data_IF_078485939342
#
_entry.id   IF_078485939342
#
_cell.length_a   1.000
_cell.length_b   1.000
_cell.length_c   1.000
_cell.angle_alpha   90.00
_cell.angle_beta   90.00
_cell.angle_gamma   90.00
#
_symmetry.space_group_name_H-M   'P 1'
#
loop_
_entity.id
_entity.type
_entity.pdbx_description
1 polymer ?
#
# COMPACT_ATOMS: atom_id res chain seq x y z
N UNK A 1 -6.15 -5.93 -3.61
CA UNK A 1 -4.92 -6.97 -4.59
C UNK A 1 -3.32 -6.10 -4.09
N UNK A 2 -2.26 -7.22 -3.52
CA UNK A 2 -0.82 -6.72 -3.02
C UNK A 2 0.36 -7.39 -3.86
N UNK A 3 1.22 -7.14 -3.83
CA UNK A 3 2.44 -7.95 -4.42
C UNK A 3 3.32 -7.25 -4.57
N UNK A 4 4.34 -7.48 -3.97
CA UNK A 4 5.55 -6.46 -3.95
C UNK A 4 6.86 -7.02 -4.32
N UNK A 5 6.25 -8.04 -5.85
CA UNK A 5 6.98 -8.24 -7.16
C UNK A 5 7.09 -7.56 -7.28
N UNK A 6 5.71 -6.48 -7.88
CA UNK A 6 5.46 -6.09 -8.47
C UNK A 6 5.70 -4.89 -9.74
N UNK A 7 6.36 -4.74 -10.45
CA UNK A 7 6.20 -3.44 -11.23
C UNK A 7 6.39 -3.60 -12.32
N UNK A 8 6.43 -5.18 -12.84
CA UNK A 8 6.37 -6.31 -14.09
C UNK A 8 4.88 -7.11 -14.23
N UNK A 9 4.92 -6.94 -15.43
CA UNK A 9 3.39 -7.69 -16.18
C UNK A 9 3.60 -8.94 -16.44
N UNK A 10 4.93 -9.51 -16.32
CA UNK A 10 5.12 -10.94 -15.88
C UNK A 10 5.03 -11.45 -14.40
N UNK A 11 5.14 -10.61 -13.47
CA UNK A 11 4.78 -10.88 -11.87
C UNK A 11 3.46 -11.33 -11.61
N UNK A 12 3.20 -11.29 -10.53
CA UNK A 12 1.62 -11.72 -10.37
C UNK A 12 1.37 -10.84 -9.34
N UNK A 13 0.02 -10.57 -9.29
CA UNK A 13 -1.03 -11.32 -10.71
C UNK A 13 -1.04 -10.65 -12.07
N UNK A 14 -0.22 -9.16 -11.98
CA UNK A 14 0.08 -9.45 -13.72
C UNK A 14 -1.17 -9.71 -14.81
N UNK A 15 -0.42 -9.72 -16.14
CA UNK A 15 -1.64 -10.20 -16.93
C UNK A 15 -1.35 -12.03 -16.94
N UNK A 16 -1.47 -12.51 -15.86
CA UNK A 16 -1.39 -14.25 -15.53
C UNK A 16 -2.66 -14.80 -15.97
N UNK A 17 -3.55 -15.43 -16.88
CA UNK A 17 -4.87 -15.67 -16.82
C UNK A 17 -5.23 -15.98 -16.12
N UNK A 18 -5.21 -17.10 -14.91
CA UNK A 18 -5.39 -17.25 -13.70
C UNK A 18 -5.87 -16.62 -12.47
N UNK A 19 -5.29 -15.26 -12.61
CA UNK A 19 -5.67 -14.92 -11.71
C UNK A 19 -6.81 -13.03 -12.28
N UNK A 20 -6.74 -12.84 -13.29
CA UNK A 20 -7.39 -12.17 -13.84
C UNK A 20 -8.80 -12.56 -13.24
N UNK A 21 -9.58 -13.74 -13.21
CA UNK A 21 -10.72 -13.97 -12.76
C UNK A 21 -11.08 -13.54 -11.21
N UNK A 22 -9.82 -14.43 -10.24
CA UNK A 22 -9.47 -14.15 -8.91
C UNK A 22 -9.51 -12.83 -8.63
N UNK A 23 -8.97 -11.64 -9.33
CA UNK A 23 -8.57 -10.47 -8.79
C UNK A 23 -10.18 -9.67 -8.89
N UNK A 24 -10.74 -9.94 -10.09
CA UNK A 24 -12.09 -9.57 -10.54
C UNK A 24 -13.05 -10.09 -9.27
N UNK A 25 -13.31 -10.78 -8.87
CA UNK A 25 -13.89 -11.89 -8.08
C UNK A 25 -13.48 -10.89 -6.40
N UNK A 26 -12.46 -10.71 -6.34
CA UNK A 26 -11.95 -9.97 -5.13
C UNK A 26 -12.81 -8.18 -5.01
N UNK A 27 -12.69 -7.41 -6.63
CA UNK A 27 -13.88 -6.61 -6.36
C UNK A 27 -15.12 -6.94 -6.33
N UNK A 28 -15.57 -7.34 -6.66
CA UNK A 28 -16.79 -7.77 -6.97
C UNK A 28 -17.55 -8.25 -5.13
N UNK A 29 -16.61 -9.04 -4.32
CA UNK A 29 -16.79 -9.35 -3.26
C UNK A 29 -16.59 -7.81 -2.15
N UNK A 30 -15.95 -7.29 -2.65
CA UNK A 30 -15.27 -5.69 -1.70
C UNK A 30 -16.33 -4.70 -1.93
N UNK A 31 -16.73 -4.71 -3.21
CA UNK A 31 -18.07 -3.61 -3.70
C UNK A 31 -19.34 -3.73 -3.31
N UNK A 32 -19.82 -5.25 -2.92
CA UNK A 32 -20.92 -5.63 -2.61
C UNK A 32 -20.82 -5.41 -1.12
N UNK A 33 -19.54 -6.04 0.03
CA UNK A 33 -19.71 -5.83 1.30
C UNK A 33 -19.82 -4.56 1.52
N UNK A 34 -18.76 -3.41 1.14
CA UNK A 34 -19.14 -2.19 1.34
C UNK A 34 -19.24 -1.29 0.69
N UNK A 35 -20.15 -0.88 -0.22
CA UNK A 35 -20.65 0.18 -1.30
C UNK A 35 -21.56 0.88 0.13
N UNK A 36 -22.41 0.41 0.75
CA UNK A 36 -23.49 0.81 1.67
C UNK A 36 -22.42 1.64 2.57
N UNK A 37 -21.31 1.10 2.93
CA UNK A 37 -20.69 2.59 3.93
C UNK A 37 -20.19 3.73 3.35
N UNK A 38 -21.03 4.92 3.93
CA UNK A 38 -20.71 6.31 3.47
C UNK A 38 -19.07 6.96 3.93
N UNK A 39 -18.12 6.05 4.77
CA UNK A 39 -17.07 6.35 4.67
C UNK A 39 -15.90 5.62 4.39
N UNK A 40 -16.54 4.95 3.27
CA UNK A 40 -16.05 4.34 1.46
C UNK A 40 -15.96 5.93 0.74
N UNK A 41 -15.19 6.31 0.07
CA UNK A 41 -15.35 7.22 -0.64
C UNK A 41 -14.47 7.49 -1.54
N UNK A 42 -13.71 6.40 -1.84
CA UNK A 42 -13.35 5.70 -3.68
C UNK A 42 -12.88 4.53 -3.30
N UNK A 43 -12.34 3.93 -4.76
CA UNK A 43 -11.72 2.52 -4.51
C UNK A 43 -10.69 2.37 -5.04
N UNK A 44 -9.61 1.57 -4.52
CA UNK A 44 -8.44 1.06 -4.57
C UNK A 44 -8.19 -0.43 -5.04
N UNK A 45 -7.90 -0.72 -5.87
CA UNK A 45 -7.72 -2.45 -6.21
C UNK A 45 -6.54 -2.52 -5.64
N UNK A 46 -5.62 -1.71 -5.31
CA UNK A 46 -4.44 -2.75 -4.83
C UNK A 46 -3.27 -1.73 -4.66
N UNK A 47 -2.02 -2.54 -4.15
CA UNK A 47 -0.65 -1.43 -3.64
C UNK A 47 0.42 -2.29 -4.13
N UNK A 48 1.17 -1.31 -4.55
CA UNK A 48 2.57 -1.99 -5.02
C UNK A 48 2.30 -3.50 -6.06
N UNK A 49 1.26 -3.62 -7.21
CA UNK A 49 0.89 -4.86 -7.40
C UNK A 49 1.36 -5.20 -9.08
N UNK A 50 1.46 -3.44 -9.37
CA UNK A 50 2.27 -3.49 -11.01
C UNK A 50 0.74 -3.00 -11.79
N UNK A 51 1.17 -3.69 -13.28
CA UNK A 51 0.12 -3.38 -14.29
C UNK A 51 0.07 -4.65 -14.27
N UNK A 52 -1.38 -4.69 -15.52
CA UNK A 52 -1.82 -6.41 -16.25
C UNK A 52 -3.31 -6.13 -15.98
N UNK A 53 -3.67 -7.26 -17.04
CA UNK A 53 -5.33 -7.63 -16.84
C UNK A 53 -5.64 -7.74 -15.60
N UNK A 54 -5.23 -8.52 -14.77
CA UNK A 54 -5.83 -8.80 -13.21
C UNK A 54 -6.19 -7.57 -12.65
N UNK A 55 -5.14 -6.30 -12.35
CA UNK A 55 -5.56 -5.18 -12.31
C UNK A 55 -6.60 -4.24 -13.27
N UNK A 56 -6.65 -4.48 -14.25
CA UNK A 56 -7.35 -3.60 -14.85
C UNK A 56 -9.02 -4.21 -15.20
N UNK A 57 -9.02 -5.63 -14.48
CA UNK A 57 -10.48 -5.95 -14.65
C UNK A 57 -11.07 -5.37 -12.99
N UNK A 58 -10.60 -5.27 -12.10
CA UNK A 58 -10.57 -4.84 -11.07
C UNK A 58 -11.19 -3.17 -11.22
N UNK A 59 -10.47 -2.26 -11.86
CA UNK A 59 -10.81 -1.02 -12.20
C UNK A 59 -11.77 -0.85 -13.22
N UNK A 60 -11.96 -1.72 -14.30
CA UNK A 60 -13.09 -1.43 -15.15
C UNK A 60 -14.28 -2.58 -13.97
N UNK A 61 -14.23 -3.06 -13.09
CA UNK A 61 -15.54 -4.00 -12.38
C UNK A 61 -15.94 -2.15 -11.73
N UNK A 62 -14.59 -1.88 -10.63
CA UNK A 62 -16.10 -0.73 -9.73
C UNK A 62 -16.49 0.61 -10.73
N UNK A 63 -15.85 1.08 -11.58
CA UNK A 63 -16.06 1.82 -12.79
C UNK A 63 -17.55 1.60 -13.52
N UNK A 64 -17.57 0.17 -13.72
CA UNK A 64 -18.99 0.07 -14.59
C UNK A 64 -19.58 -0.52 -13.15
N UNK A 65 -19.52 -0.38 -12.02
CA UNK A 65 -20.73 -1.06 -11.29
C UNK A 65 -21.05 -0.22 -10.01
N UNK A 66 -19.96 1.15 -9.93
CA UNK A 66 -20.04 2.22 -8.75
C UNK A 66 -20.14 3.48 -9.35
N UNK A 67 -20.88 4.10 -9.86
CA UNK A 67 -21.03 5.52 -10.74
C UNK A 67 -20.87 6.78 -9.36
N UNK A 68 -20.85 6.60 -8.21
CA UNK A 68 -21.22 7.08 -7.02
C UNK A 68 -19.57 7.62 -6.17
N UNK A 69 -18.45 6.73 -6.50
CA UNK A 69 -17.31 6.54 -6.32
C UNK A 69 -15.97 6.60 -6.93
N UNK A 70 -14.97 7.22 -7.05
CA UNK A 70 -14.06 7.34 -8.21
C UNK A 70 -13.05 6.40 -7.92
N UNK A 71 -12.13 6.03 -8.81
CA UNK A 71 -11.16 4.83 -8.43
C UNK A 71 -9.76 5.45 -8.74
N UNK A 72 -8.91 5.12 -7.56
CA UNK A 72 -7.34 5.20 -7.96
C UNK A 72 -6.73 3.93 -8.12
N UNK A 73 -5.37 3.95 -8.36
CA UNK A 73 -4.61 3.25 -8.08
C UNK A 73 -3.04 3.80 -8.41
N UNK A 74 -1.95 3.53 -7.20
CA UNK A 74 -0.84 4.28 -7.72
C UNK A 74 0.05 3.39 -8.59
N UNK A 75 1.16 4.05 -9.40
CA UNK A 75 2.18 3.42 -10.14
C UNK A 75 1.45 2.60 -11.87
N UNK A 76 -0.12 2.99 -12.35
CA UNK A 76 -0.37 3.08 -13.61
C UNK A 76 -1.45 3.82 -13.83
N UNK A 77 -1.27 5.40 -13.71
CA UNK A 77 -1.92 6.44 -13.60
C UNK A 77 -2.45 6.49 -14.89
N UNK A 78 -1.89 6.74 -15.80
CA UNK A 78 -2.13 6.92 -17.52
C UNK A 78 -2.60 5.84 -18.15
N UNK A 79 -2.33 5.02 -17.69
CA UNK A 79 -2.74 3.67 -18.77
C UNK A 79 -3.90 2.65 -18.42
N UNK A 80 -4.17 2.85 -16.52
CA UNK A 80 -5.21 2.08 -15.98
C UNK A 80 -6.49 3.00 -16.54
N UNK A 81 -7.28 4.48 -17.24
CA UNK A 81 -8.00 4.76 -16.86
C UNK A 81 -8.17 4.94 -15.51
N UNK A 82 -7.97 5.20 -14.14
CA UNK A 82 -8.19 5.81 -13.07
C UNK A 82 -8.78 7.03 -12.89
N UNK A 83 -9.27 7.53 -12.39
CA UNK A 83 -10.02 8.56 -11.73
C UNK A 83 -9.08 9.88 -11.69
N UNK A 84 -8.54 9.05 -10.26
CA UNK A 84 -7.70 9.73 -9.35
C UNK A 84 -6.34 9.30 -9.67
N UNK A 85 -5.22 10.27 -10.10
CA UNK A 85 -3.68 10.14 -9.94
C UNK A 85 -3.10 9.79 -8.61
N UNK A 86 -2.49 8.58 -8.14
CA UNK A 86 -1.66 8.69 -6.93
C UNK A 86 -0.22 8.20 -7.07
N UNK A 87 0.30 8.50 -6.04
CA UNK A 87 1.67 8.47 -6.00
C UNK A 87 2.07 8.12 -4.35
N UNK A 88 3.37 7.27 -4.19
CA UNK A 88 3.64 6.60 -2.93
C UNK A 88 4.74 7.94 -2.85
N UNK A 89 4.94 8.32 -1.58
CA UNK A 89 6.10 9.52 -1.08
C UNK A 89 6.92 10.71 -2.07
N UNK A 90 5.73 11.15 -3.25
CA UNK A 90 6.09 12.15 -4.65
C UNK A 90 6.45 13.17 -4.10
N UNK A 91 7.51 13.84 -5.20
CA UNK A 91 7.62 15.18 -5.28
C UNK A 91 6.30 15.88 -5.64
N UNK A 92 6.09 16.75 -4.61
CA UNK A 92 4.42 17.27 -4.54
C UNK A 92 4.80 18.30 -6.13
N UNK A 93 5.84 19.49 -6.08
CA UNK A 93 6.20 20.13 -7.17
C UNK A 93 6.36 20.04 -8.52
N UNK A 94 6.67 18.20 -8.64
CA UNK A 94 6.81 17.63 -10.15
C UNK A 94 5.38 17.11 -10.29
N UNK A 95 4.50 16.68 -9.37
CA UNK A 95 3.47 15.75 -9.93
C UNK A 95 2.48 16.83 -9.55
N UNK A 96 2.19 18.06 -9.31
CA UNK A 96 1.38 19.36 -9.58
C UNK A 96 1.87 19.83 -11.40
N UNK A 97 2.67 19.55 -11.76
CA UNK A 97 2.83 20.54 -12.99
C UNK A 97 2.88 19.34 -14.09
N UNK A 98 2.87 17.77 -13.70
CA UNK A 98 2.32 16.59 -15.01
C UNK A 98 1.19 16.04 -14.39
N UNK A 99 0.30 16.30 -13.65
CA UNK A 99 -1.18 15.63 -13.46
C UNK A 99 -1.66 16.08 -14.09
N UNK A 100 -3.26 15.37 -14.97
CA UNK A 100 -3.74 15.99 -15.66
C UNK A 100 -4.97 15.89 -15.46
N UNK A 101 -5.10 14.98 -14.26
CA UNK A 101 -6.40 14.57 -12.91
C UNK A 101 -6.18 14.92 -11.49
N UNK A 102 -7.33 14.89 -10.92
CA UNK A 102 -7.17 14.82 -9.46
C UNK A 102 -6.31 14.41 -8.50
N UNK A 103 -5.50 14.36 -8.14
CA UNK A 103 -3.72 14.29 -7.48
C UNK A 103 -4.03 13.45 -5.96
N UNK A 104 -3.63 12.77 -5.56
CA UNK A 104 -3.96 12.22 -3.90
C UNK A 104 -2.51 11.55 -4.17
N UNK A 105 -1.64 11.99 -2.72
CA UNK A 105 -0.69 10.79 -2.08
C UNK A 105 -1.24 9.95 -1.34
N UNK A 106 -1.61 8.55 -1.26
CA UNK A 106 -1.96 7.02 -1.27
C UNK A 106 -0.92 6.77 -0.53
N UNK A 107 -0.26 7.15 -0.10
CA UNK A 107 0.95 7.27 0.79
C UNK A 107 2.38 8.22 1.32
N UNK A 108 2.23 9.10 2.07
CA UNK A 108 2.98 10.01 2.85
C UNK A 108 3.57 10.42 3.77
N UNK A 109 4.43 10.83 4.04
CA UNK A 109 4.60 10.94 5.98
C UNK A 109 5.12 9.84 6.24
N UNK A 110 6.18 8.98 5.95
CA UNK A 110 6.63 7.88 6.60
C UNK A 110 6.66 7.45 7.25
N UNK A 111 5.87 7.21 8.59
CA UNK A 111 5.68 6.89 10.38
C UNK A 111 6.53 6.05 10.54
N UNK A 112 8.01 5.86 10.47
CA UNK A 112 8.60 5.09 11.16
C UNK A 112 9.93 5.51 11.43
N UNK A 113 10.34 4.63 12.36
CA UNK A 113 11.57 5.22 13.09
C UNK A 113 11.65 6.47 13.22
N UNK A 114 12.59 7.54 12.82
CA UNK A 114 12.71 9.04 13.15
C UNK A 114 12.67 9.51 12.47
N UNK A 115 10.29 9.99 11.59
CA UNK A 115 10.09 10.57 10.69
C UNK A 115 8.52 11.53 10.72
N UNK A 116 8.35 11.66 10.24
CA UNK A 116 6.93 12.62 10.17
C UNK A 116 7.11 14.41 10.03
N UNK A 117 8.15 14.13 9.36
CA UNK A 117 8.60 15.88 9.73
C UNK A 117 7.70 16.24 8.01
N UNK A 118 7.22 17.56 8.19
CA UNK A 118 6.95 18.05 6.89
C UNK A 118 5.49 18.22 6.84
N UNK A 119 4.64 17.73 7.58
CA UNK A 119 3.63 18.09 6.91
C UNK A 119 2.72 19.63 6.54
N UNK A 120 3.61 20.37 7.37
CA UNK A 120 3.37 21.84 6.98
C UNK A 120 3.30 22.12 5.48
N UNK A 121 4.23 21.44 5.03
CA UNK A 121 4.67 22.38 3.83
C UNK A 121 4.21 21.11 2.98
N UNK A 122 3.63 20.13 3.14
CA UNK A 122 2.57 19.04 2.54
C UNK A 122 1.07 20.08 2.45
N UNK A 123 0.79 20.55 3.43
CA UNK A 123 -0.34 20.98 3.38
C UNK A 123 -0.60 22.24 2.63
N UNK A 124 0.87 23.75 2.94
CA UNK A 124 0.63 24.27 2.20
C UNK A 124 0.76 24.37 0.75
N UNK A 125 1.37 23.29 -0.08
CA UNK A 125 1.16 22.97 -1.43
C UNK A 125 -0.17 22.37 -1.48
N UNK A 126 -0.88 21.39 -1.10
CA UNK A 126 -2.42 20.54 -1.23
C UNK A 126 -2.69 22.10 -1.20
N UNK A 127 -2.86 23.23 -0.44
CA UNK A 127 -3.90 24.04 -0.35
C UNK A 127 -3.68 25.24 -1.67
N UNK A 128 -2.38 25.54 -1.76
CA UNK A 128 -2.06 26.09 -3.11
C UNK A 128 -2.42 25.56 -4.33
N UNK A 129 -2.71 24.67 -4.38
CA UNK A 129 -2.73 23.78 -5.75
C UNK A 129 -4.16 22.86 -5.87
N UNK A 130 -4.99 23.34 -6.78
CA UNK A 130 -6.16 22.90 -6.69
C UNK A 130 -6.18 21.44 -7.30
N UNK A 131 -5.34 20.85 -8.12
CA UNK A 131 -4.86 19.66 -8.42
C UNK A 131 -4.82 18.96 -7.27
N UNK A 132 -4.32 18.85 -6.31
CA UNK A 132 -4.20 18.19 -5.28
C UNK A 132 -5.17 18.30 -4.32
N UNK A 133 -5.47 16.78 -3.83
CA UNK A 133 -6.37 16.59 -2.76
C UNK A 133 -6.06 16.33 -0.97
N UNK A 134 -4.93 15.80 -1.31
CA UNK A 134 -4.51 15.45 0.08
C UNK A 134 -3.72 14.15 0.09
N UNK A 135 -3.83 13.06 0.91
CA UNK A 135 -2.97 12.18 1.09
C UNK A 135 -3.74 11.20 2.54
N UNK A 136 -2.95 9.73 2.66
CA UNK A 136 -3.02 9.39 3.39
C UNK A 136 -1.51 9.05 4.09
N UNK A 137 -1.73 9.13 5.23
CA UNK A 137 0.06 9.46 6.39
C UNK A 137 0.03 7.71 6.53
N UNK A 138 1.00 7.05 5.83
CA UNK A 138 1.88 5.69 6.01
C UNK A 138 2.95 5.64 7.24
N UNK A 139 2.34 5.01 8.57
CA UNK A 139 0.76 4.76 8.56
C UNK A 139 0.68 5.67 10.17
N UNK A 140 -0.59 6.15 10.00
CA UNK A 140 -1.17 7.13 10.69
C UNK A 140 -1.59 6.18 12.38
N UNK A 141 -1.61 4.59 12.27
CA UNK A 141 -1.81 4.33 13.20
C UNK A 141 -0.93 3.29 13.58
N UNK A 142 -0.33 3.01 14.61
CA UNK A 142 1.24 2.01 15.46
C UNK A 142 1.00 1.00 15.20
N UNK A 143 1.55 0.58 14.03
CA UNK A 143 1.59 -0.84 13.83
C UNK A 143 2.39 -1.96 14.73
N UNK A 144 3.18 -0.92 15.33
CA UNK A 144 4.33 -1.52 16.34
C UNK A 144 3.55 -2.71 18.00
N UNK A 145 3.97 -3.33 18.44
CA UNK A 145 3.33 -4.45 19.17
C UNK A 145 4.64 -4.30 20.83
N UNK A 146 4.04 -4.31 21.32
CA UNK A 146 5.08 -4.43 22.94
C UNK A 146 5.44 -5.53 22.91
N UNK A 147 6.67 -6.47 22.99
CA UNK A 147 7.04 -6.86 22.47
C UNK A 147 8.31 -7.51 24.01
N UNK A 148 7.85 -8.55 24.62
CA UNK A 148 8.89 -9.33 25.67
C UNK A 148 10.77 -8.97 25.20
N UNK A 149 11.34 -8.73 26.06
CA UNK A 149 12.62 -8.75 25.99
C UNK A 149 13.24 -10.05 25.99
N UNK A 150 13.66 -10.98 25.78
CA UNK A 150 13.88 -12.49 26.23
C UNK A 150 15.55 -12.28 26.29
N UNK A 151 15.93 -13.21 27.63
CA UNK A 151 17.51 -13.73 28.13
C UNK A 151 17.84 -14.28 26.92
N UNK A 152 19.23 -14.89 26.62
CA UNK A 152 19.85 -16.24 26.37
C UNK A 152 19.37 -17.36 26.23
N UNK A 153 18.69 -17.36 27.19
CA UNK A 153 17.53 -18.83 27.87
C UNK A 153 16.71 -18.71 26.96
N UNK A 154 15.75 -17.70 26.39
CA UNK A 154 14.38 -17.48 26.42
C UNK A 154 13.51 -17.19 27.33
N UNK A 155 14.11 -16.61 28.45
CA UNK A 155 13.12 -15.76 29.11
C UNK A 155 12.61 -14.25 29.57
N UNK A 156 11.82 -13.97 29.95
CA UNK A 156 11.65 -12.53 30.09
C UNK A 156 11.21 -11.96 31.52
N UNK A 157 11.90 -11.09 32.13
CA UNK A 157 12.49 -10.70 33.23
C UNK A 157 11.14 -10.20 34.00
N UNK A 158 9.93 -10.18 33.07
CA UNK A 158 8.27 -9.53 33.67
C UNK A 158 8.37 -7.72 33.41
N UNK A 159 9.43 -7.51 33.22
CA UNK A 159 9.40 -6.05 32.81
C UNK A 159 9.66 -5.74 31.62
N UNK A 160 11.02 -5.99 30.74
CA UNK A 160 11.92 -5.01 30.05
C UNK A 160 10.64 -5.91 28.49
N UNK A 161 10.93 -4.62 27.69
CA UNK A 161 10.32 -5.14 26.56
C UNK A 161 10.65 -3.65 25.28
N UNK A 162 10.38 -3.66 23.84
CA UNK A 162 10.49 -3.03 22.96
C UNK A 162 9.25 -3.06 22.23
N UNK A 163 8.83 -1.96 21.14
CA UNK A 163 8.12 -1.50 20.37
C UNK A 163 8.30 -2.61 19.08
N UNK A 164 8.03 -3.76 18.70
CA UNK A 164 8.81 -4.58 17.44
C UNK A 164 7.51 -3.75 16.58
N UNK A 165 8.22 -3.99 14.76
CA UNK A 165 7.39 -4.09 14.16
C UNK A 165 8.52 -4.54 12.79
N UNK A 166 7.67 -5.46 12.25
CA UNK A 166 8.20 -6.25 11.27
C UNK A 166 9.23 -7.27 11.18
N UNK A 167 10.24 -7.04 10.90
CA UNK A 167 11.53 -8.16 11.09
C UNK A 167 12.56 -7.97 12.51
N UNK A 168 11.81 -7.40 13.23
CA UNK A 168 11.88 -7.41 14.70
C UNK A 168 11.70 -8.47 15.43
N UNK A 169 11.06 -9.18 15.14
CA UNK A 169 10.28 -10.25 15.80
C UNK A 169 11.50 -11.69 15.24
N UNK A 170 11.99 -11.70 14.22
CA UNK A 170 13.06 -12.50 13.46
C UNK A 170 13.80 -12.51 14.21
N UNK A 171 14.07 -12.95 15.02
CA UNK A 171 15.59 -13.11 15.83
C UNK A 171 15.55 -14.77 15.84
N UNK A 172 16.33 -15.01 14.83
CA UNK A 172 16.33 -17.09 14.58
C UNK A 172 16.46 -16.99 13.18
N UNK A 173 17.48 -18.28 13.53
CA UNK A 173 17.95 -19.24 11.88
C UNK A 173 16.37 -20.11 11.27
N UNK A 174 15.96 -20.36 10.16
CA UNK A 174 15.53 -21.08 9.29
C UNK A 174 16.66 -21.81 8.68
N UNK A 175 16.04 -23.21 8.21
CA UNK A 175 16.71 -24.00 7.38
C UNK A 175 15.72 -24.19 5.59
N UNK A 176 16.11 -23.58 4.84
CA UNK A 176 15.58 -23.66 3.54
C UNK A 176 15.38 -24.67 3.06
N UNK A 177 14.78 -24.77 1.71
CA UNK A 177 14.45 -26.48 1.20
C UNK A 177 15.58 -26.98 0.82
N UNK A 178 16.84 -26.06 0.19
CA UNK A 178 18.18 -26.73 0.16
C UNK A 178 18.82 -27.65 1.31
N UNK A 179 18.13 -27.34 2.57
CA UNK A 179 18.84 -27.56 4.02
C UNK A 179 20.05 -26.63 4.27
N UNK A 180 20.23 -25.02 3.41
CA UNK A 180 20.69 -24.49 4.45
C UNK A 180 20.10 -23.76 5.33
N UNK A 181 21.21 -23.39 6.79
CA UNK A 181 20.27 -22.27 7.75
C UNK A 181 20.87 -21.28 7.48
N UNK A 182 19.58 -20.60 7.22
CA UNK A 182 19.61 -18.62 7.09
C UNK A 182 19.39 -17.99 8.08
N UNK A 183 19.46 -16.76 8.17
CA UNK A 183 18.94 -15.63 9.69
C UNK A 183 17.74 -15.30 8.69
N UNK A 184 17.06 -14.94 9.86
CA UNK A 184 15.50 -13.97 8.98
C UNK A 184 16.09 -12.68 9.40
N UNK A 185 16.99 -12.01 9.86
CA UNK A 185 17.32 -10.78 9.53
C UNK A 185 17.89 -10.66 8.44
N UNK A 186 18.27 -11.12 7.37
CA UNK A 186 18.44 -11.34 5.53
C UNK A 186 17.25 -10.97 4.98
N UNK A 187 16.09 -10.76 5.46
CA UNK A 187 15.01 -10.07 4.92
C UNK A 187 14.54 -8.58 5.09
N UNK A 188 15.67 -7.64 5.20
CA UNK A 188 15.22 -6.76 5.68
C UNK A 188 15.98 -5.40 3.95
#
# INVERSE_FOLDING_TARGET
>A
VESHNGRSQYKVPGSLPGYVQAAEDRAINMLERDKNYPCVIMWSPGNETGAGDSLQAEIDYFQNNDDTRVVHYQGWNDNAGVDVWSNMYPNIGKQVKNSKKPYLMCEYLHAMGNSCGGMKEYWEEIRANGILQGGFIWDFVDQSYNTPILDSDGNWDGKSTYWGYDGDWNHGTYTDADGNTKDYSSWK
#
